data_IF_074572507673
#
_entry.id   IF_074572507673
#
_cell.length_a   1.000
_cell.length_b   1.000
_cell.length_c   1.000
_cell.angle_alpha   90.00
_cell.angle_beta   90.00
_cell.angle_gamma   90.00
#
_symmetry.space_group_name_H-M   'P 1'
#
loop_
_entity.id
_entity.type
_entity.pdbx_description
1 polymer ?
#
# COMPACT_ATOMS: atom_id res chain seq x y z
N UNK A 1 -16.56 -5.65 18.63
CA UNK A 1 -15.61 -5.51 19.11
C UNK A 1 -14.90 -4.33 19.88
N UNK A 2 -14.58 -3.70 21.58
CA UNK A 2 -14.59 -2.53 21.58
C UNK A 2 -12.92 -2.28 21.97
N UNK A 3 -12.24 -1.93 21.01
CA UNK A 3 -10.54 -1.13 21.10
C UNK A 3 -10.34 -1.00 22.58
N UNK A 4 -9.33 -1.32 23.23
CA UNK A 4 -8.58 -1.32 24.28
C UNK A 4 -7.69 -0.22 24.20
N UNK A 5 -7.41 0.59 25.27
CA UNK A 5 -6.27 1.85 25.38
C UNK A 5 -4.84 0.46 25.03
N UNK A 6 -3.73 0.78 24.51
CA UNK A 6 -2.56 -0.04 24.95
C UNK A 6 -1.44 0.97 24.58
N UNK A 7 -0.64 0.84 25.58
CA UNK A 7 0.88 1.50 25.90
C UNK A 7 1.99 1.33 24.69
N UNK A 8 2.84 1.74 24.85
CA UNK A 8 4.33 1.35 23.73
C UNK A 8 4.10 1.63 22.38
N UNK A 9 3.09 2.12 21.99
CA UNK A 9 2.77 2.60 20.61
C UNK A 9 4.05 3.41 20.17
N UNK A 10 4.63 3.14 19.25
CA UNK A 10 5.73 4.29 18.53
C UNK A 10 4.75 5.28 17.13
N UNK A 11 4.80 6.52 17.28
CA UNK A 11 3.75 7.23 16.39
C UNK A 11 4.91 7.74 15.96
N UNK A 12 5.08 7.78 14.61
CA UNK A 12 5.68 8.82 14.05
C UNK A 12 5.02 10.14 12.98
N UNK A 13 4.56 11.24 13.14
CA UNK A 13 4.30 11.90 12.44
C UNK A 13 4.94 12.20 11.57
N UNK A 14 4.84 11.85 9.90
CA UNK A 14 5.37 11.86 8.45
C UNK A 14 3.93 13.45 7.51
N UNK A 15 5.24 14.18 7.74
CA UNK A 15 4.60 15.66 7.24
C UNK A 15 4.73 15.55 5.81
N UNK A 16 3.54 15.78 4.29
CA UNK A 16 3.59 16.17 3.01
C UNK A 16 3.85 14.36 2.62
N UNK A 17 3.87 14.44 1.08
CA UNK A 17 4.21 13.65 0.45
C UNK A 17 5.91 13.34 0.59
N UNK A 18 6.72 13.99 0.27
CA UNK A 18 8.14 13.59 0.57
C UNK A 18 8.28 13.12 1.81
N UNK A 19 7.95 12.86 2.98
CA UNK A 19 8.40 12.07 4.08
C UNK A 19 7.25 10.77 3.73
N UNK A 20 5.94 11.09 3.69
CA UNK A 20 4.99 9.69 3.82
C UNK A 20 5.39 8.80 2.75
N UNK A 21 5.62 9.20 1.22
CA UNK A 21 6.01 8.51 -0.11
C UNK A 21 7.54 7.57 0.69
N UNK A 22 8.22 7.83 0.83
CA UNK A 22 9.85 7.18 1.09
C UNK A 22 9.49 5.95 2.45
N UNK A 23 8.39 6.51 3.17
CA UNK A 23 8.35 5.67 4.34
C UNK A 23 7.24 4.47 3.67
N UNK A 24 6.57 4.96 3.19
CA UNK A 24 5.27 3.82 2.73
C UNK A 24 6.13 3.04 2.00
N UNK A 25 7.18 3.58 1.14
CA UNK A 25 7.61 2.29 -0.14
C UNK A 25 8.96 1.48 0.92
N UNK A 26 9.02 2.17 1.72
CA UNK A 26 10.41 1.05 2.78
C UNK A 26 9.77 0.55 3.42
N UNK A 27 8.14 0.56 4.16
CA UNK A 27 7.30 -0.51 4.75
C UNK A 27 6.72 -1.51 3.82
N UNK A 28 6.64 -0.95 2.47
CA UNK A 28 6.16 -2.47 1.12
C UNK A 28 7.34 -2.94 0.94
N UNK A 29 8.31 -2.32 1.01
CA UNK A 29 9.97 -3.33 0.87
C UNK A 29 9.87 -4.55 1.83
N UNK A 30 9.88 -3.76 3.31
CA UNK A 30 9.77 -4.73 4.13
C UNK A 30 8.88 -5.63 4.41
N UNK A 31 7.70 -5.56 3.88
CA UNK A 31 6.81 -6.14 4.31
C UNK A 31 6.79 -7.76 4.23
N UNK A 32 6.49 -9.00 4.60
CA UNK A 32 6.42 -9.79 4.32
C UNK A 32 5.50 -10.98 4.42
N UNK A 33 4.46 -10.53 4.77
CA UNK A 33 3.51 -11.52 5.47
C UNK A 33 2.15 -11.29 4.11
N UNK A 34 1.64 -9.64 4.79
CA UNK A 34 0.68 -8.58 4.16
C UNK A 34 0.87 -7.29 4.13
N UNK A 35 -0.04 -6.66 2.92
CA UNK A 35 -0.10 -5.14 2.86
C UNK A 35 -1.43 -5.13 2.92
N UNK A 36 -2.15 -3.98 3.44
CA UNK A 36 -3.55 -3.41 3.46
C UNK A 36 -3.18 -2.13 3.12
N UNK A 37 -3.64 -2.10 1.59
CA UNK A 37 -3.45 -0.09 1.50
C UNK A 37 -5.10 0.05 1.10
N UNK A 38 -5.32 0.85 2.20
CA UNK A 38 -6.37 1.84 2.26
C UNK A 38 -6.05 3.25 1.86
N UNK A 39 -6.48 3.51 0.42
CA UNK A 39 -6.50 5.08 0.32
C UNK A 39 -7.87 5.60 -0.28
N UNK A 40 -7.70 7.04 -0.55
CA UNK A 40 -8.55 7.42 -0.72
C UNK A 40 -8.91 8.11 -2.63
N UNK A 41 -7.60 8.49 -3.12
CA UNK A 41 -7.49 8.35 -4.80
C UNK A 41 -5.78 8.04 -5.07
N UNK A 42 -5.72 7.21 -6.06
CA UNK A 42 -4.74 6.99 -6.93
C UNK A 42 -4.52 7.70 -8.35
N UNK A 43 -3.77 7.96 -8.80
CA UNK A 43 -3.29 8.56 -9.71
C UNK A 43 -2.28 7.93 -10.47
N UNK A 44 -2.00 7.90 -11.96
CA UNK A 44 -1.16 7.20 -13.02
C UNK A 44 0.09 7.84 -13.06
N UNK A 45 0.54 9.16 -12.08
CA UNK A 45 1.90 10.12 -12.01
C UNK A 45 2.78 9.50 -11.51
N UNK A 46 3.92 9.72 -11.56
CA UNK A 46 5.09 9.10 -11.31
C UNK A 46 5.31 8.46 -9.83
N UNK A 47 4.73 9.13 -8.41
CA UNK A 47 4.54 8.84 -7.30
C UNK A 47 3.84 7.13 -7.24
N UNK A 48 2.78 7.27 -8.20
CA UNK A 48 1.15 6.23 -8.55
C UNK A 48 1.88 5.08 -9.29
N UNK A 49 3.22 5.25 -10.33
CA UNK A 49 3.88 4.38 -11.21
C UNK A 49 4.81 3.29 -9.96
N UNK A 50 5.62 4.45 -9.24
CA UNK A 50 6.45 3.49 -8.21
C UNK A 50 5.92 2.83 -6.99
N UNK A 51 3.98 3.44 -6.59
CA UNK A 51 3.91 2.53 -5.51
C UNK A 51 3.08 1.60 -6.15
N UNK A 52 2.95 1.56 -7.79
CA UNK A 52 2.44 0.15 -8.42
C UNK A 52 3.53 -0.82 -8.42
N UNK A 53 4.72 -0.51 -8.48
CA UNK A 53 6.12 -1.18 -9.26
C UNK A 53 6.44 -1.37 -7.74
N UNK A 54 6.52 -0.68 -6.60
CA UNK A 54 6.69 -1.49 -5.21
C UNK A 54 5.84 -2.66 -4.63
N UNK A 55 4.57 -2.53 -4.75
CA UNK A 55 3.13 -3.11 -4.89
C UNK A 55 3.37 -4.52 -5.14
N UNK A 56 3.86 -4.44 -6.85
CA UNK A 56 4.14 -5.47 -7.62
C UNK A 56 5.54 -6.40 -7.58
N UNK A 57 6.46 -5.46 -6.99
CA UNK A 57 7.62 -6.43 -6.70
C UNK A 57 7.28 -7.31 -4.67
N UNK A 58 6.39 -6.80 -4.21
CA UNK A 58 5.96 -7.39 -2.64
C UNK A 58 5.22 -8.30 -3.22
N UNK A 59 4.56 -8.51 -4.13
CA UNK A 59 3.60 -9.87 -4.52
C UNK A 59 4.33 -10.96 -5.57
N UNK A 60 5.56 -10.42 -6.10
CA UNK A 60 6.74 -11.07 -6.43
C UNK A 60 7.33 -12.04 -5.19
N UNK A 61 7.23 -11.30 -4.42
CA UNK A 61 7.95 -12.14 -2.67
C UNK A 61 7.14 -12.86 -2.29
N UNK A 62 5.74 -13.31 -2.71
CA UNK A 62 4.75 -14.06 -2.47
C UNK A 62 3.81 -13.40 -0.99
N UNK A 63 4.40 -12.37 -0.99
CA UNK A 63 3.71 -11.21 -0.03
C UNK A 63 1.95 -11.20 -0.15
N UNK A 64 1.24 -12.10 0.74
CA UNK A 64 -0.45 -12.19 0.49
C UNK A 64 -0.88 -10.47 0.43
N UNK A 65 -1.11 -10.53 -0.98
CA UNK A 65 -1.94 -8.88 -0.96
C UNK A 65 -3.32 -9.33 -0.43
N UNK A 66 -3.62 -8.94 0.53
CA UNK A 66 -5.14 -8.75 1.03
C UNK A 66 -5.36 -7.29 0.70
N UNK A 67 -5.92 -6.94 -0.87
CA UNK A 67 -6.04 -5.37 -1.58
C UNK A 67 -8.13 -5.76 -0.81
N UNK A 68 -8.04 -5.47 0.36
CA UNK A 68 -9.77 -4.59 1.01
C UNK A 68 -9.89 -3.44 -0.39
N UNK A 69 -10.56 -3.67 -1.42
CA UNK A 69 -11.10 -2.83 -2.32
C UNK A 69 -12.19 -2.32 -1.83
N UNK A 70 -12.32 -1.05 -1.42
CA UNK A 70 -13.05 -0.11 -1.33
C UNK A 70 -12.92 0.78 -2.49
N UNK A 71 -13.35 0.74 -3.49
CA UNK A 71 -13.46 1.89 -4.89
C UNK A 71 -14.48 2.54 -4.60
N UNK A 72 -14.10 3.82 -5.07
CA UNK A 72 -14.66 4.75 -6.14
C UNK A 72 -13.71 5.34 -6.66
N UNK A 73 -12.97 5.32 -7.43
CA UNK A 73 -12.57 6.54 -8.85
C UNK A 73 -12.25 5.29 -9.69
N UNK A 74 -12.80 5.55 -10.78
CA UNK A 74 -13.25 4.69 -11.88
C UNK A 74 -11.21 4.80 -12.73
N UNK A 75 -10.54 4.08 -12.66
CA UNK A 75 -9.82 3.10 -14.34
C UNK A 75 -8.66 2.87 -13.90
N UNK A 76 -8.88 1.47 -13.22
CA UNK A 76 -7.89 0.59 -14.00
C UNK A 76 -7.55 0.32 -14.88
N UNK A 77 -7.09 1.11 -15.88
CA UNK A 77 -6.85 0.46 -17.20
C UNK A 77 -5.82 -0.83 -17.84
N UNK A 78 -6.44 -1.89 -17.38
CA UNK A 78 -6.46 -3.17 -17.82
C UNK A 78 -4.70 -3.83 -17.77
N UNK A 79 -4.60 -4.35 -16.64
CA UNK A 79 -3.47 -5.63 -16.98
C UNK A 79 -3.87 -6.73 -15.98
N UNK A 80 -4.47 -7.78 -16.61
CA UNK A 80 -4.88 -9.27 -16.59
C UNK A 80 -3.56 -9.76 -16.10
N UNK A 81 -3.28 -9.66 -14.68
CA UNK A 81 -2.66 -10.90 -14.02
C UNK A 81 -3.49 -12.06 -13.90
N UNK A 82 -3.44 -13.07 -14.95
CA UNK A 82 -3.72 -14.79 -14.67
C UNK A 82 -2.38 -14.98 -14.05
N UNK A 83 -2.91 -15.03 -13.04
CA UNK A 83 -1.43 -15.98 -12.04
C UNK A 83 -2.23 -17.81 -12.07
N UNK A 84 -1.69 -18.70 -13.33
CA UNK A 84 -1.55 -19.81 -12.75
C UNK A 84 -0.55 -20.27 -11.66
#
# INVERSE_FOLDING_TARGET
MKCSWREGNKIQLLENGEQYYPAVFKAIGEAQERIILETFIWFEDDVGKQLHAALLAAAQRGVKRKSCWMATVRRISAMSLSMN
#
